data_IF_967796522347
#
_entry.id   IF_967796522347
#
_cell.length_a   1.000
_cell.length_b   1.000
_cell.length_c   1.000
_cell.angle_alpha   90.00
_cell.angle_beta   90.00
_cell.angle_gamma   90.00
#
_symmetry.space_group_name_H-M   'P 1'
#
loop_
_entity.id
_entity.type
_entity.pdbx_description
1 polymer ?
#
# COMPACT_ATOMS: atom_id res chain seq x y z
N UNK A 1 15.68 13.76 18.10
CA UNK A 1 17.28 13.22 17.89
C UNK A 1 17.51 12.02 17.62
N UNK A 2 17.08 11.41 17.95
CA UNK A 2 17.57 9.47 17.63
C UNK A 2 17.35 9.07 16.32
N UNK A 3 15.82 9.39 15.83
CA UNK A 3 14.85 8.93 14.33
C UNK A 3 15.42 10.04 13.66
N UNK A 4 15.68 11.51 13.72
CA UNK A 4 16.34 12.08 12.90
C UNK A 4 17.83 11.63 12.22
N UNK A 5 18.44 11.35 13.31
CA UNK A 5 19.80 10.88 13.24
C UNK A 5 19.48 9.62 12.00
N UNK A 6 18.81 8.75 11.89
CA UNK A 6 18.63 7.79 12.21
C UNK A 6 17.68 7.64 10.34
N UNK A 7 17.30 8.78 10.02
CA UNK A 7 16.81 9.03 8.93
C UNK A 7 17.63 10.37 8.23
N UNK A 8 18.06 10.76 8.92
CA UNK A 8 19.78 11.81 7.71
C UNK A 8 20.39 10.69 7.10
N UNK A 9 20.97 9.66 8.24
CA UNK A 9 21.69 8.36 7.59
C UNK A 9 20.86 7.06 6.67
N UNK A 10 19.57 7.41 6.53
CA UNK A 10 18.84 6.83 5.39
C UNK A 10 19.13 7.40 4.01
N UNK A 11 19.00 8.99 4.45
CA UNK A 11 18.89 9.55 3.21
C UNK A 11 20.27 10.09 2.60
N UNK A 12 21.41 9.90 3.49
CA UNK A 12 22.60 10.20 2.38
C UNK A 12 23.27 8.71 2.28
N UNK A 13 22.83 7.12 2.37
CA UNK A 13 22.61 6.19 1.99
C UNK A 13 22.27 5.93 0.78
N UNK A 14 21.04 6.59 0.35
CA UNK A 14 20.10 6.80 -0.72
C UNK A 14 20.59 7.54 -1.53
N UNK A 15 21.30 8.67 -0.96
CA UNK A 15 21.57 9.63 -2.43
C UNK A 15 22.65 9.16 -2.77
N UNK A 16 23.91 8.20 -2.36
CA UNK A 16 25.14 8.21 -2.43
C UNK A 16 24.77 6.87 -3.75
N UNK A 17 23.87 6.00 -3.18
CA UNK A 17 23.41 4.96 -3.93
C UNK A 17 22.92 5.43 -5.56
N UNK A 18 22.18 6.61 -5.55
CA UNK A 18 21.68 6.85 -6.86
C UNK A 18 22.45 7.49 -7.39
N UNK A 19 23.29 8.48 -7.09
CA UNK A 19 24.54 8.62 -7.83
C UNK A 19 25.43 7.83 -8.91
N UNK A 20 24.66 6.58 -8.72
CA UNK A 20 25.54 5.69 -10.18
C UNK A 20 24.63 5.12 -11.12
N UNK A 21 23.17 5.36 -10.81
CA UNK A 21 21.77 4.90 -11.31
C UNK A 21 21.72 5.95 -12.23
N UNK A 22 21.65 5.80 -14.25
CA UNK A 22 21.55 6.60 -15.40
C UNK A 22 20.13 7.19 -14.90
N UNK A 23 20.01 8.10 -15.21
CA UNK A 23 18.95 9.23 -15.43
C UNK A 23 17.92 8.42 -16.55
N UNK A 24 16.58 7.60 -15.78
CA UNK A 24 16.39 7.00 -17.07
C UNK A 24 14.76 7.24 -17.26
N UNK A 25 14.19 7.46 -18.64
CA UNK A 25 12.71 7.47 -18.65
C UNK A 25 11.72 6.63 -17.96
N UNK A 26 10.96 7.45 -16.55
CA UNK A 26 9.98 6.87 -15.74
C UNK A 26 9.24 5.63 -16.64
N UNK A 27 9.40 4.57 -16.24
CA UNK A 27 8.75 3.22 -16.80
C UNK A 27 8.02 2.47 -16.10
N UNK A 28 6.82 3.18 -15.90
CA UNK A 28 5.85 2.68 -14.81
C UNK A 28 5.38 1.56 -15.02
N UNK A 29 5.23 0.82 -16.21
CA UNK A 29 4.67 -0.62 -16.59
C UNK A 29 5.73 -1.40 -17.60
N UNK A 30 6.33 -2.41 -17.23
CA UNK A 30 7.31 -3.07 -18.12
C UNK A 30 6.67 -3.59 -19.33
N UNK A 31 5.21 -3.68 -19.35
CA UNK A 31 4.26 -4.34 -20.48
C UNK A 31 3.66 -3.13 -21.20
N UNK A 32 3.31 -3.36 -22.06
CA UNK A 32 2.43 -2.16 -23.15
C UNK A 32 1.03 -1.95 -22.14
N UNK A 33 0.91 -0.85 -22.14
CA UNK A 33 -0.55 0.56 -21.69
C UNK A 33 -1.39 -0.23 -22.78
N UNK A 34 -1.82 -1.35 -22.28
CA UNK A 34 -3.70 -1.67 -22.84
C UNK A 34 -4.80 -1.33 -22.23
N UNK A 35 -5.69 -0.35 -22.49
CA UNK A 35 -7.06 -0.31 -22.35
C UNK A 35 -7.80 -1.24 -21.86
N UNK A 36 -7.86 -1.71 -20.79
CA UNK A 36 -8.14 -3.01 -19.97
C UNK A 36 -9.48 -2.21 -19.21
N UNK A 37 -11.12 -2.35 -19.55
CA UNK A 37 -12.19 -2.31 -18.93
C UNK A 37 -12.60 -3.33 -17.97
N UNK A 38 -13.13 -3.55 -17.16
CA UNK A 38 -13.75 -4.34 -16.43
C UNK A 38 -15.66 -4.74 -16.97
N UNK A 39 -16.74 -5.25 -17.61
CA UNK A 39 -17.61 -5.45 -17.29
C UNK A 39 -18.57 -5.13 -16.35
N UNK A 40 -19.27 -4.29 -16.17
CA UNK A 40 -20.40 -4.31 -15.19
C UNK A 40 -21.35 -5.26 -15.02
N UNK A 41 -20.15 -6.17 -14.14
CA UNK A 41 -21.20 -7.13 -13.75
C UNK A 41 -21.39 -7.46 -12.33
N UNK A 42 -22.44 -7.90 -11.71
CA UNK A 42 -22.33 -7.96 -10.39
C UNK A 42 -21.77 -9.62 -9.93
N UNK A 43 -20.80 -9.78 -9.56
CA UNK A 43 -20.58 -11.24 -8.93
C UNK A 43 -20.66 -11.36 -7.73
N UNK A 44 -20.99 -12.86 -7.60
CA UNK A 44 -21.59 -13.80 -6.28
C UNK A 44 -20.16 -12.87 -4.97
N UNK A 45 -20.56 -12.71 -4.04
CA UNK A 45 -19.25 -12.52 -2.84
C UNK A 45 -19.78 -13.41 -1.66
N UNK A 46 -18.46 -13.84 -1.23
CA UNK A 46 -18.74 -14.75 -0.01
C UNK A 46 -17.89 -14.39 0.61
N UNK A 47 -18.41 -13.64 2.04
CA UNK A 47 -18.03 -12.92 2.98
C UNK A 47 -17.81 -13.70 4.06
N UNK A 48 -17.38 -15.02 4.04
CA UNK A 48 -16.90 -15.66 5.08
C UNK A 48 -14.87 -15.78 4.96
N UNK A 49 -14.90 -15.88 3.32
CA UNK A 49 -13.50 -15.27 3.10
C UNK A 49 -12.76 -14.67 3.83
N UNK A 50 -13.29 -13.66 4.10
CA UNK A 50 -12.74 -12.33 4.74
C UNK A 50 -13.05 -12.50 6.09
N UNK A 51 -13.75 -12.41 6.60
CA UNK A 51 -13.82 -12.84 8.04
C UNK A 51 -13.13 -13.59 8.83
N UNK A 52 -12.85 -14.63 8.19
CA UNK A 52 -12.10 -16.07 8.53
C UNK A 52 -10.51 -15.16 9.48
N UNK A 53 -9.88 -14.73 8.65
CA UNK A 53 -8.74 -13.93 9.17
C UNK A 53 -8.93 -12.83 9.84
N UNK A 54 -9.95 -12.11 10.04
CA UNK A 54 -10.12 -10.72 10.53
C UNK A 54 -10.55 -10.73 12.22
N UNK A 55 -9.83 -9.45 12.70
CA UNK A 55 -10.99 -9.85 14.14
C UNK A 55 -12.56 -9.60 13.98
N UNK A 56 -13.29 -10.91 14.54
CA UNK A 56 -14.87 -10.41 14.82
C UNK A 56 -15.98 -10.57 15.73
N UNK A 57 -16.51 -9.61 16.09
CA UNK A 57 -17.51 -10.14 17.05
C UNK A 57 -18.56 -11.11 16.68
N UNK A 58 -19.36 -11.70 17.69
CA UNK A 58 -20.27 -12.52 17.78
C UNK A 58 -21.33 -12.64 16.76
N UNK A 59 -21.39 -11.65 15.46
CA UNK A 59 -22.52 -10.79 14.60
C UNK A 59 -21.61 -10.79 13.62
N UNK A 60 -20.64 -10.94 13.69
CA UNK A 60 -19.74 -11.37 12.35
C UNK A 60 -19.34 -9.91 11.95
N UNK A 61 -19.45 -8.99 12.65
CA UNK A 61 -18.37 -7.47 12.16
C UNK A 61 -17.24 -7.61 12.39
N UNK A 62 -16.24 -6.66 12.03
CA UNK A 62 -14.88 -6.32 11.94
C UNK A 62 -14.85 -5.42 13.18
N UNK A 63 -13.86 -5.66 13.98
CA UNK A 63 -13.88 -4.57 15.29
C UNK A 63 -12.34 -3.97 14.90
N UNK A 64 -12.85 -2.50 15.03
CA UNK A 64 -11.48 -1.93 14.95
C UNK A 64 -11.58 -0.64 15.88
N UNK A 65 -9.87 0.20 15.74
CA UNK A 65 -10.08 1.51 17.28
C UNK A 65 -10.52 2.57 16.77
N UNK A 66 -11.65 2.74 17.49
CA UNK A 66 -12.00 4.12 16.97
C UNK A 66 -11.01 5.60 16.64
N UNK A 67 -10.66 5.92 15.67
CA UNK A 67 -9.81 6.89 15.31
C UNK A 67 -10.40 7.88 16.26
N UNK A 68 -9.61 8.93 16.87
CA UNK A 68 -10.52 10.37 16.87
C UNK A 68 -9.35 11.31 16.31
N UNK A 69 -10.29 12.01 15.84
CA UNK A 69 -9.84 13.04 14.90
C UNK A 69 -8.67 14.17 15.54
N UNK A 70 -7.45 14.18 14.93
CA UNK A 70 -5.93 15.04 15.46
C UNK A 70 -6.37 16.12 15.07
N UNK A 71 -6.48 17.30 15.45
CA UNK A 71 -6.40 18.96 14.80
C UNK A 71 -5.11 19.09 14.76
#
# INVERSE_FOLDING_TARGET
MKIEKEAEKILEEFSKALEKVPELEETHYIIDNLNRTRADKKRKKDPERILRNAPVDNEGNIIVERGEWTQ
#
